data_IF_888070018282
#
_entry.id   IF_888070018282
#
_cell.length_a   1.000
_cell.length_b   1.000
_cell.length_c   1.000
_cell.angle_alpha   90.00
_cell.angle_beta   90.00
_cell.angle_gamma   90.00
#
_symmetry.space_group_name_H-M   'P 1'
#
loop_
_entity.id
_entity.type
_entity.pdbx_description
1 polymer ?
#
# COMPACT_ATOMS: atom_id res chain seq x y z
N UNK A 1 21.72 2.57 8.76
CA UNK A 1 21.30 0.95 8.49
C UNK A 1 19.76 1.16 9.48
N UNK A 2 19.55 1.85 10.49
CA UNK A 2 18.36 1.99 11.59
C UNK A 2 17.32 2.36 9.97
N UNK A 3 17.30 3.61 9.75
CA UNK A 3 16.18 4.40 8.87
C UNK A 3 15.80 3.23 7.56
N UNK A 4 16.59 2.57 6.99
CA UNK A 4 16.19 1.45 6.33
C UNK A 4 15.58 0.43 6.44
N UNK A 5 16.21 0.01 7.85
CA UNK A 5 15.30 -1.61 8.01
C UNK A 5 13.82 -1.21 8.82
N UNK A 6 13.88 0.06 9.37
CA UNK A 6 12.67 1.06 9.34
C UNK A 6 11.65 0.92 8.47
N UNK A 7 12.16 1.70 7.21
CA UNK A 7 11.49 1.94 6.18
C UNK A 7 10.85 0.58 5.08
N UNK A 8 11.84 -0.76 5.44
CA UNK A 8 11.13 -1.62 4.98
C UNK A 8 10.27 -2.46 5.63
N UNK A 9 9.99 -2.32 7.00
CA UNK A 9 9.53 -2.94 8.12
C UNK A 9 7.87 -2.28 7.81
N UNK A 10 8.22 -0.63 7.55
CA UNK A 10 6.77 0.28 7.09
C UNK A 10 6.34 -0.41 6.06
N UNK A 11 7.35 0.15 5.04
CA UNK A 11 7.03 -0.52 3.68
C UNK A 11 5.96 -2.02 3.35
N UNK A 12 6.55 -3.27 4.25
CA UNK A 12 6.08 -4.44 4.22
C UNK A 12 4.22 -4.23 4.54
N UNK A 13 4.46 -3.58 5.76
CA UNK A 13 2.57 -3.24 6.48
C UNK A 13 2.63 -2.68 5.49
N UNK A 14 2.36 -1.95 4.58
CA UNK A 14 1.80 -0.95 3.99
C UNK A 14 1.73 -2.04 2.74
N UNK A 15 2.21 -2.25 2.10
CA UNK A 15 2.10 -3.46 0.43
C UNK A 15 1.36 -4.35 1.17
N UNK A 16 1.64 -5.11 2.15
CA UNK A 16 1.48 -6.60 2.41
C UNK A 16 -0.11 -6.71 2.54
N UNK A 17 -0.84 -5.96 2.99
CA UNK A 17 -2.20 -5.76 3.05
C UNK A 17 -2.95 -5.63 1.83
N UNK A 18 -3.73 -7.17 1.63
CA UNK A 18 -4.49 -7.50 0.21
C UNK A 18 -5.34 -6.59 -0.07
N UNK A 19 -4.98 -5.46 -0.44
CA UNK A 19 -6.11 -4.68 -1.55
C UNK A 19 -5.82 -4.80 -2.87
N UNK A 20 -6.35 -3.80 -3.70
CA UNK A 20 -6.45 -4.06 -5.34
C UNK A 20 -5.22 -4.16 -5.66
N UNK A 21 -4.25 -3.76 -6.01
CA UNK A 21 -2.92 -4.32 -6.48
C UNK A 21 -2.60 -5.58 -6.10
N UNK A 22 -2.88 -6.17 -5.12
CA UNK A 22 -2.21 -7.19 -4.22
C UNK A 22 -3.40 -8.61 -5.43
N UNK A 23 -4.63 -8.37 -5.55
CA UNK A 23 -5.83 -9.32 -6.10
C UNK A 23 -5.18 -9.04 -7.22
N UNK A 24 -4.85 -7.75 -8.11
CA UNK A 24 -4.45 -7.85 -9.85
C UNK A 24 -3.35 -8.76 -9.69
N UNK A 25 -2.43 -8.48 -8.98
CA UNK A 25 -1.28 -9.36 -9.16
C UNK A 25 -1.25 -10.80 -8.97
N UNK A 26 -1.88 -11.15 -8.02
CA UNK A 26 -2.53 -12.33 -7.17
C UNK A 26 -3.35 -13.30 -9.15
N UNK A 27 -4.23 -12.52 -9.50
CA UNK A 27 -4.90 -12.49 -10.53
C UNK A 27 -3.61 -12.96 -11.65
N UNK A 28 -3.45 -12.26 -12.12
CA UNK A 28 -2.54 -11.95 -13.04
C UNK A 28 -1.03 -13.48 -12.84
N UNK A 29 -0.62 -13.80 -11.73
CA UNK A 29 0.43 -15.18 -11.65
C UNK A 29 -0.61 -16.05 -11.36
N UNK A 30 -1.89 -16.41 -11.34
CA UNK A 30 -2.85 -17.70 -11.39
C UNK A 30 -3.22 -17.97 -12.97
N UNK A 31 -3.50 -16.75 -14.24
CA UNK A 31 -4.15 -16.88 -15.04
C UNK A 31 -3.02 -16.41 -16.12
N UNK A 32 -1.90 -16.20 -16.02
CA UNK A 32 -0.93 -15.87 -16.93
C UNK A 32 0.62 -16.51 -16.72
N UNK A 33 1.19 -16.65 -17.89
CA UNK A 33 2.07 -17.04 -17.95
C UNK A 33 3.44 -16.61 -16.73
N UNK A 34 3.99 -17.40 -16.44
CA UNK A 34 5.06 -16.69 -15.30
C UNK A 34 5.89 -15.48 -16.06
N UNK A 35 6.34 -15.32 -17.04
CA UNK A 35 7.06 -14.40 -17.43
C UNK A 35 5.78 -12.84 -17.75
N UNK A 36 4.77 -13.35 -18.04
CA UNK A 36 3.67 -12.37 -18.18
C UNK A 36 3.01 -12.01 -16.69
N UNK A 37 3.13 -12.57 -15.76
CA UNK A 37 3.21 -12.29 -14.43
C UNK A 37 3.89 -11.15 -13.96
N UNK A 38 4.98 -11.55 -14.12
CA UNK A 38 6.55 -10.89 -12.95
C UNK A 38 6.65 -9.57 -14.22
N UNK A 39 5.91 -9.73 -15.51
CA UNK A 39 5.75 -7.91 -16.34
C UNK A 39 4.43 -7.52 -15.80
N UNK A 40 3.43 -8.46 -15.30
CA UNK A 40 2.62 -7.43 -14.59
C UNK A 40 2.68 -7.15 -13.05
N UNK A 41 3.70 -8.06 -12.31
CA UNK A 41 4.10 -7.66 -11.46
C UNK A 41 5.24 -5.69 -11.49
N UNK A 42 5.89 -5.76 -12.68
CA UNK A 42 6.63 -4.61 -12.28
C UNK A 42 5.71 -3.61 -13.03
N UNK A 43 5.49 -3.67 -13.56
CA UNK A 43 4.62 -2.45 -13.86
C UNK A 43 3.38 -1.95 -12.96
N UNK A 44 2.78 -2.81 -12.23
CA UNK A 44 2.14 -2.02 -11.01
C UNK A 44 3.35 -1.97 -9.55
N UNK A 45 4.27 -2.26 -9.55
CA UNK A 45 5.78 -1.69 -8.62
C UNK A 45 5.63 -0.76 -9.37
N UNK A 46 6.05 -0.45 -10.36
CA UNK A 46 6.69 1.18 -11.09
C UNK A 46 5.35 1.81 -10.84
N UNK A 47 3.71 1.85 -10.70
CA UNK A 47 3.24 2.53 -10.05
C UNK A 47 2.64 2.74 -8.96
N UNK A 48 3.29 1.78 -7.58
CA UNK A 48 3.54 2.03 -6.68
C UNK A 48 4.33 2.87 -6.11
N UNK A 49 5.58 2.63 -6.94
CA UNK A 49 6.80 3.56 -6.84
C UNK A 49 6.50 4.73 -6.72
N UNK A 50 5.62 5.09 -7.56
CA UNK A 50 5.19 6.62 -8.10
C UNK A 50 4.40 7.24 -7.09
N UNK A 51 2.99 6.62 -6.52
CA UNK A 51 2.21 6.93 -5.88
C UNK A 51 3.22 7.14 -4.38
N UNK A 52 3.67 6.27 -3.75
CA UNK A 52 4.67 5.96 -2.33
C UNK A 52 5.54 7.44 -2.35
N UNK A 53 6.53 7.43 -3.58
CA UNK A 53 7.70 8.96 -3.57
C UNK A 53 6.24 9.91 -3.49
N UNK A 54 5.39 10.13 -4.18
CA UNK A 54 4.88 11.31 -4.52
C UNK A 54 4.30 11.81 -2.97
N UNK A 55 3.21 10.49 -2.06
CA UNK A 55 3.19 10.79 -1.23
C UNK A 55 4.04 11.33 0.20
N UNK A 56 4.93 10.38 -0.41
CA UNK A 56 6.32 10.68 0.91
C UNK A 56 6.33 12.42 0.74
N UNK A 57 7.11 12.46 -0.96
CA UNK A 57 7.94 13.88 -0.55
C UNK A 57 6.92 15.12 -0.86
N UNK A 58 5.86 15.11 -1.34
CA UNK A 58 4.43 16.02 -1.52
C UNK A 58 4.33 16.11 -0.79
N UNK A 59 3.95 14.73 0.98
CA UNK A 59 3.23 15.88 2.23
C UNK A 59 4.43 16.31 2.49
N UNK A 60 5.76 15.46 2.70
CA UNK A 60 6.81 16.38 3.76
C UNK A 60 7.28 17.54 3.25
N UNK A 61 7.08 18.04 2.00
CA UNK A 61 7.34 19.28 1.74
C UNK A 61 6.37 20.32 2.18
N UNK A 62 5.26 20.13 2.53
CA UNK A 62 4.05 21.03 2.80
C UNK A 62 4.14 20.88 3.96
N UNK A 63 4.41 20.05 5.09
CA UNK A 63 4.79 19.99 6.29
C UNK A 63 5.93 20.98 6.89
N UNK A 64 7.10 20.83 6.15
CA UNK A 64 8.35 21.90 6.41
C UNK A 64 7.86 23.24 6.48
N UNK A 65 7.15 23.71 5.69
CA UNK A 65 6.09 25.03 5.29
C UNK A 65 5.34 25.30 6.44
N UNK A 66 4.67 24.18 7.11
CA UNK A 66 3.43 24.59 8.37
C UNK A 66 3.45 23.83 9.18
N UNK A 67 4.46 24.23 10.14
CA UNK A 67 4.08 23.46 11.54
C UNK A 67 3.23 22.38 12.03
N UNK A 68 2.36 23.14 12.45
CA UNK A 68 1.09 23.00 12.87
C UNK A 68 0.01 21.92 11.63
N UNK A 69 0.65 21.95 10.37
CA UNK A 69 0.03 20.51 9.44
C UNK A 69 0.93 19.48 9.74
N UNK A 70 2.21 19.13 10.25
CA UNK A 70 2.90 18.51 10.69
C UNK A 70 2.09 17.86 12.37
N UNK A 71 1.79 18.49 13.01
CA UNK A 71 0.98 17.86 14.11
C UNK A 71 -0.41 17.86 13.93
N UNK A 72 -1.02 18.17 13.17
CA UNK A 72 -2.23 17.46 12.90
C UNK A 72 -1.87 16.03 11.58
N UNK A 73 -1.82 15.99 10.68
CA UNK A 73 -0.76 14.55 10.33
C UNK A 73 -0.21 13.68 11.09
N UNK A 74 0.44 14.43 12.17
CA UNK A 74 1.31 12.97 12.79
C UNK A 74 0.06 12.93 13.63
N UNK A 75 -1.30 13.61 14.65
CA UNK A 75 -2.51 12.91 15.63
C UNK A 75 -3.27 12.39 14.43
N UNK A 76 -3.78 12.59 13.20
CA UNK A 76 -4.78 12.11 12.35
C UNK A 76 -4.31 10.55 11.95
N UNK A 77 -3.27 11.16 11.19
CA UNK A 77 -2.38 9.96 10.79
C UNK A 77 -1.67 8.36 11.66
N UNK A 78 -1.28 9.01 12.55
CA UNK A 78 -1.53 8.00 13.72
C UNK A 78 -2.24 7.19 14.20
N UNK A 79 -3.67 8.13 14.59
CA UNK A 79 -5.26 7.59 14.67
C UNK A 79 -5.83 6.56 13.31
N UNK A 80 -5.44 6.54 12.62
CA UNK A 80 -6.20 6.22 11.27
C UNK A 80 -5.14 5.15 10.85
N UNK A 81 -3.99 5.04 10.98
CA UNK A 81 -2.86 4.11 11.23
C UNK A 81 -3.28 2.78 12.02
N UNK A 82 -3.85 3.25 13.82
CA UNK A 82 -4.38 2.49 14.12
C UNK A 82 -5.46 1.99 13.85
N UNK A 83 -6.13 2.20 13.61
CA UNK A 83 -7.52 2.34 12.97
C UNK A 83 -7.53 0.96 11.77
N UNK A 84 -6.72 1.21 10.77
CA UNK A 84 -6.64 0.74 9.35
C UNK A 84 -5.33 -0.82 10.02
N UNK A 85 -4.86 -1.35 11.14
CA UNK A 85 -4.54 -1.94 11.83
C UNK A 85 -5.01 -2.69 12.50
N UNK A 86 -5.97 -2.21 13.24
CA UNK A 86 -6.87 -3.17 13.75
C UNK A 86 -8.34 -3.42 13.26
N UNK A 87 -8.69 -2.88 12.37
CA UNK A 87 -9.29 -3.49 10.74
C UNK A 87 -8.69 -4.74 10.63
N UNK A 88 -7.19 -4.40 10.26
CA UNK A 88 -6.42 -6.04 9.17
C UNK A 88 -6.60 -6.99 10.44
N UNK A 89 -6.76 -6.68 11.91
CA UNK A 89 -6.63 -7.81 13.05
C UNK A 89 -7.89 -8.40 13.32
N UNK A 90 -8.94 -7.64 13.52
CA UNK A 90 -10.14 -8.11 13.62
C UNK A 90 -11.01 -8.03 12.71
N UNK A 91 -10.89 -8.54 11.91
CA UNK A 91 -11.83 -8.65 10.18
C UNK A 91 -12.94 -9.32 10.99
N UNK A 92 -13.95 -8.02 11.29
CA UNK A 92 -15.52 -8.75 11.28
C UNK A 92 -16.30 -7.51 12.23
N UNK A 93 -15.44 -6.55 13.06
CA UNK A 93 -15.63 -5.85 14.31
C UNK A 93 -15.75 -4.14 13.94
N UNK A 94 -15.64 -4.04 12.63
CA UNK A 94 -15.28 -2.94 12.57
C UNK A 94 -17.47 -2.27 11.44
N UNK A 95 -17.89 -1.88 12.14
CA UNK A 95 -19.29 -1.34 11.32
C UNK A 95 -18.73 -0.30 10.32
N UNK A 96 -19.78 -0.12 9.63
CA UNK A 96 -20.43 0.64 7.98
C UNK A 96 -19.67 2.14 7.84
N UNK A 97 -18.32 2.37 8.27
CA UNK A 97 -18.37 3.84 8.49
C UNK A 97 -16.93 3.99 7.70
N UNK A 98 -17.10 4.35 5.89
CA UNK A 98 -16.15 4.87 5.36
C UNK A 98 -14.45 4.43 5.26
N UNK A 99 -13.84 3.46 6.09
CA UNK A 99 -12.47 3.30 6.37
C UNK A 99 -12.11 2.29 5.57
N UNK A 100 -13.14 0.86 6.00
CA UNK A 100 -12.52 -0.37 5.87
C UNK A 100 -14.07 -1.17 5.01
N UNK A 101 -13.76 -0.71 3.40
CA UNK A 101 -13.98 -1.47 2.56
C UNK A 101 -13.58 -2.55 2.08
N UNK A 102 -14.50 -4.29 2.49
CA UNK A 102 -13.74 -4.94 2.25
C UNK A 102 -13.26 -5.01 0.77
N UNK A 103 -11.94 -6.21 0.78
CA UNK A 103 -11.53 -5.92 -0.59
C UNK A 103 -12.36 -6.37 -1.74
N UNK A 104 -13.60 -7.31 -1.50
CA UNK A 104 -14.46 -7.92 -2.23
C UNK A 104 -15.58 -6.72 -3.11
N UNK A 105 -15.79 -5.41 -2.13
CA UNK A 105 -16.48 -4.27 -2.84
C UNK A 105 -15.33 -3.57 -3.68
N UNK A 106 -14.04 -3.44 -3.23
CA UNK A 106 -13.38 -2.61 -4.10
C UNK A 106 -12.83 -2.97 -5.12
N UNK A 107 -12.62 -4.03 -5.01
CA UNK A 107 -12.24 -5.33 -6.87
C UNK A 107 -13.26 -4.57 -7.24
N UNK A 108 -14.53 -4.88 -7.26
CA UNK A 108 -15.80 -4.79 -7.77
C UNK A 108 -15.87 -3.34 -8.54
N UNK A 109 -15.75 -2.16 -7.99
CA UNK A 109 -15.64 -0.90 -8.28
C UNK A 109 -14.49 -0.78 -9.36
N UNK A 110 -13.00 -1.19 -8.90
CA UNK A 110 -12.28 -0.62 -9.75
C UNK A 110 -12.05 -1.91 -11.17
N UNK A 111 -12.77 -2.79 -10.73
CA UNK A 111 -12.49 -3.92 -12.11
C UNK A 111 -13.27 -3.17 -13.14
N UNK A 112 -14.76 -2.76 -12.76
CA UNK A 112 -15.54 -1.56 -13.54
C UNK A 112 -14.77 -0.42 -13.88
N UNK A 113 -14.23 0.12 -13.13
CA UNK A 113 -13.64 1.38 -13.89
C UNK A 113 -12.62 0.91 -14.49
N UNK A 114 -11.69 0.41 -14.26
CA UNK A 114 -10.91 -0.52 -15.12
C UNK A 114 -11.43 -0.91 -16.66
N UNK A 115 -12.24 -1.59 -16.57
CA UNK A 115 -12.82 -2.67 -17.87
C UNK A 115 -13.68 -1.03 -18.35
N UNK A 116 -14.59 -0.36 -18.15
CA UNK A 116 -14.26 0.84 -18.76
C UNK A 116 -13.32 1.79 -19.14
N UNK A 117 -12.47 1.89 -18.84
CA UNK A 117 -11.36 2.26 -19.41
C UNK A 117 -10.86 1.82 -20.18
N UNK A 118 -10.56 0.35 -20.43
CA UNK A 118 -9.76 -0.79 -21.09
C UNK A 118 -10.70 -0.41 -22.37
N UNK A 119 -12.31 -0.41 -22.65
CA UNK A 119 -13.30 -0.35 -23.67
C UNK A 119 -12.81 0.78 -24.26
N UNK A 120 -12.73 2.03 -23.93
CA UNK A 120 -12.87 2.91 -24.31
C UNK A 120 -11.50 3.40 -25.14
N UNK A 121 -10.32 2.66 -24.81
CA UNK A 121 -8.50 2.79 -25.50
C UNK A 121 -8.69 1.55 -26.68
N UNK A 122 -9.75 0.93 -27.13
CA UNK A 122 -9.82 0.05 -27.93
C UNK A 122 -8.20 -0.49 -28.67
N UNK A 123 -7.17 -1.27 -28.04
CA UNK A 123 -5.95 -1.43 -28.54
C UNK A 123 -5.85 -3.18 -28.23
N UNK A 124 -5.58 -3.41 -29.23
CA UNK A 124 -5.49 -4.87 -29.03
C UNK A 124 -3.96 -5.94 -28.04
N UNK A 125 -3.69 -4.73 -27.75
CA UNK A 125 -2.01 -5.33 -26.82
C UNK A 125 -2.87 -5.66 -25.61
N UNK A 126 -2.94 -6.57 -25.19
CA UNK A 126 -2.62 -7.06 -23.91
C UNK A 126 -1.81 -6.44 -22.76
N UNK A 127 -0.75 -6.39 -23.40
CA UNK A 127 0.09 -5.31 -22.32
C UNK A 127 -0.64 -4.04 -22.09
N UNK A 128 -1.20 -2.75 -22.95
CA UNK A 128 -1.71 -2.03 -23.04
C UNK A 128 -2.80 -2.01 -21.78
N UNK A 129 -3.58 -2.96 -21.79
CA UNK A 129 -4.51 -3.39 -20.62
C UNK A 129 -4.04 -3.26 -19.57
N UNK A 130 -2.85 -4.02 -19.47
CA UNK A 130 -2.48 -4.25 -18.11
C UNK A 130 -1.56 -3.27 -17.39
N UNK A 131 -0.84 -2.19 -18.56
CA UNK A 131 -0.72 -0.69 -17.84
C UNK A 131 -1.70 -0.11 -17.57
N UNK A 132 -3.09 -0.07 -18.54
CA UNK A 132 -4.02 0.94 -17.48
C UNK A 132 -4.63 -0.05 -16.65
N UNK A 133 -4.77 -0.75 -16.43
CA UNK A 133 -5.05 -1.82 -14.96
C UNK A 133 -4.52 -1.20 -14.17
N UNK A 134 -3.07 -1.39 -14.01
CA UNK A 134 -2.24 -0.80 -12.92
C UNK A 134 -2.28 0.35 -12.39
N UNK A 135 -2.08 0.85 -13.33
CA UNK A 135 -2.54 2.29 -13.18
C UNK A 135 -3.32 2.81 -12.66
N UNK A 136 -5.21 2.53 -13.02
CA UNK A 136 -6.29 2.49 -12.38
C UNK A 136 -6.15 2.12 -10.93
N UNK A 137 -5.70 0.78 -10.55
CA UNK A 137 -5.95 -0.07 -9.54
C UNK A 137 -5.14 0.15 -8.82
N UNK A 138 -3.93 1.06 -8.96
CA UNK A 138 -3.30 2.46 -8.36
C UNK A 138 -3.42 3.67 -7.78
N UNK A 139 -3.40 4.29 -8.92
CA UNK A 139 -3.54 5.81 -8.80
C UNK A 139 -5.20 6.04 -8.83
N UNK A 140 -6.28 5.78 -9.34
CA UNK A 140 -7.91 5.61 -8.97
C UNK A 140 -8.03 4.93 -7.71
N UNK A 141 -7.61 4.02 -6.68
CA UNK A 141 -7.63 3.84 -5.59
C UNK A 141 -7.55 4.54 -4.35
N UNK A 142 -8.77 4.83 -3.74
CA UNK A 142 -8.37 6.53 -3.17
C UNK A 142 -8.51 5.74 -1.27
N UNK A 143 -8.36 4.41 -1.06
CA UNK A 143 -7.82 4.26 -0.34
C UNK A 143 -6.35 3.74 -0.07
N UNK A 144 -5.66 3.65 -1.27
CA UNK A 144 -4.33 3.37 -1.28
C UNK A 144 -3.35 4.83 -1.68
N UNK A 145 -4.55 6.12 -1.90
CA UNK A 145 -3.87 7.11 -1.52
C UNK A 145 -4.14 7.53 -0.07
N UNK A 146 -5.33 7.43 0.21
CA UNK A 146 -4.94 7.83 1.85
C UNK A 146 -3.84 6.94 2.60
N UNK A 147 -4.13 5.80 3.00
CA UNK A 147 -3.25 5.07 3.13
C UNK A 147 -1.88 5.28 2.91
N UNK A 148 -1.02 5.95 1.67
CA UNK A 148 0.22 6.10 1.32
C UNK A 148 0.35 7.85 1.76
N UNK A 149 -0.72 8.25 1.91
CA UNK A 149 -0.76 9.89 2.43
C UNK A 149 -0.58 10.09 4.25
N UNK A 150 -0.91 8.99 4.70
CA UNK A 150 -1.17 9.31 6.13
C UNK A 150 -0.51 8.16 6.99
N UNK A 151 0.01 7.18 6.38
CA UNK A 151 1.21 6.52 6.84
C UNK A 151 2.80 6.91 5.62
N UNK A 152 3.06 7.28 5.16
CA UNK A 152 4.37 7.80 4.19
C UNK A 152 4.52 9.30 4.16
N UNK A 153 3.22 9.87 4.64
CA UNK A 153 3.44 11.26 4.81
C UNK A 153 3.66 11.49 6.03
N UNK A 154 2.97 10.67 7.05
CA UNK A 154 3.30 10.95 8.69
C UNK A 154 4.50 10.28 9.01
N UNK A 155 5.04 9.57 8.58
CA UNK A 155 6.70 9.40 8.80
C UNK A 155 7.49 10.55 8.06
N UNK A 156 6.78 10.99 6.59
CA UNK A 156 8.19 11.72 6.07
C UNK A 156 8.37 13.28 7.03
N UNK A 157 7.34 13.31 8.07
CA UNK A 157 7.49 14.14 8.74
C UNK A 157 8.26 13.99 10.31
N UNK A 158 8.37 13.14 10.29
CA UNK A 158 9.33 12.60 11.39
C UNK A 158 11.01 12.58 11.13
N UNK A 159 11.46 12.45 9.95
CA UNK A 159 12.39 12.12 9.29
C UNK A 159 13.22 13.79 8.59
N UNK A 160 14.22 14.04 9.17
CA UNK A 160 15.21 14.65 8.73
C UNK A 160 16.10 14.25 6.86
N UNK A 161 16.43 15.35 6.40
CA UNK A 161 16.68 14.59 5.09
C UNK A 161 17.63 14.19 4.64
N UNK A 162 18.70 13.89 5.44
CA UNK A 162 19.44 12.44 5.57
C UNK A 162 19.28 11.26 5.84
N UNK A 163 17.67 11.18 6.81
CA UNK A 163 17.22 9.55 7.11
C UNK A 163 15.81 9.27 5.89
N UNK A 164 15.33 10.63 4.98
CA UNK A 164 14.49 10.14 4.23
C UNK A 164 14.59 9.49 3.10
N UNK A 165 15.75 9.57 2.64
CA UNK A 165 16.11 9.02 1.54
C UNK A 165 16.56 7.45 2.14
N UNK A 166 17.36 7.12 3.06
CA UNK A 166 17.83 5.39 3.72
C UNK A 166 16.37 5.03 3.63
N UNK A 167 15.44 5.86 4.40
CA UNK A 167 13.96 5.05 4.65
C UNK A 167 13.06 4.85 3.26
N UNK A 168 12.93 5.48 2.67
CA UNK A 168 12.17 5.37 1.48
C UNK A 168 12.94 4.11 0.78
N UNK A 169 14.00 4.15 0.26
CA UNK A 169 14.56 2.98 -0.61
C UNK A 169 14.49 1.26 0.27
N UNK A 170 14.13 1.80 1.69
CA UNK A 170 13.47 0.45 2.22
C UNK A 170 12.15 -0.17 2.09
N UNK A 171 11.53 1.23 1.99
CA UNK A 171 10.33 1.37 1.55
C UNK A 171 10.19 0.80 -0.06
N UNK A 172 10.48 1.34 -0.75
CA UNK A 172 10.54 0.51 -2.34
C UNK A 172 11.20 -0.76 -2.56
N UNK A 173 12.41 -0.91 -1.45
CA UNK A 173 12.59 -2.38 -1.46
C UNK A 173 11.69 -3.53 -1.24
N UNK A 174 10.68 -3.18 0.26
CA UNK A 174 9.95 -3.81 0.46
C UNK A 174 8.80 -4.06 -0.50
N UNK A 175 8.40 -3.22 -0.90
CA UNK A 175 7.49 -2.97 -2.59
C UNK A 175 7.63 -4.02 -3.47
N UNK A 176 9.13 -3.81 -3.73
CA UNK A 176 9.64 -4.74 -5.11
C UNK A 176 9.67 -5.92 -4.30
N UNK A 177 10.11 -6.67 -3.47
CA UNK A 177 9.77 -7.55 -2.36
C UNK A 177 8.83 -8.45 -2.34
N UNK A 178 7.99 -7.93 -2.16
CA UNK A 178 6.44 -8.00 -1.71
C UNK A 178 6.21 -8.37 -3.47
N UNK A 179 6.05 -7.38 -4.54
CA UNK A 179 4.92 -8.26 -5.46
C UNK A 179 6.05 -8.59 -6.26
N UNK A 180 7.39 -9.09 -6.22
CA UNK A 180 8.10 -10.66 -6.95
C UNK A 180 7.73 -11.08 -6.53
N UNK A 181 7.95 -11.67 -4.59
CA UNK A 181 7.72 -12.79 -4.06
C UNK A 181 6.37 -13.11 -4.11
N UNK A 182 5.15 -12.37 -3.67
CA UNK A 182 3.85 -13.07 -3.92
C UNK A 182 3.31 -13.52 -5.45
N UNK A 183 4.23 -12.96 -6.47
CA UNK A 183 4.10 -13.25 -8.19
C UNK A 183 4.21 -14.50 -7.78
N UNK A 184 5.79 -14.82 -7.59
CA UNK A 184 6.36 -16.01 -8.02
C UNK A 184 5.70 -17.37 -6.62
N UNK A 185 5.67 -16.57 -5.42
CA UNK A 185 4.79 -17.74 -4.66
C UNK A 185 3.39 -18.24 -4.85
N UNK A 186 2.62 -17.73 -5.56
CA UNK A 186 1.40 -17.64 -6.40
C UNK A 186 1.51 -18.13 -7.60
N UNK A 187 2.17 -18.11 -8.50
CA UNK A 187 3.00 -18.86 -9.68
C UNK A 187 3.13 -20.24 -8.91
N UNK A 188 4.25 -20.80 -8.44
CA UNK A 188 4.64 -21.76 -8.09
C UNK A 188 3.66 -23.10 -7.26
N UNK A 189 2.36 -22.38 -6.43
CA UNK A 189 1.68 -22.83 -5.34
C UNK A 189 0.61 -22.77 -5.47
N UNK A 190 -0.19 -22.41 -6.77
CA UNK A 190 -0.94 -21.78 -7.14
C UNK A 190 -2.41 -22.65 -6.53
N UNK A 191 -2.43 -23.98 -6.91
CA UNK A 191 -3.59 -25.05 -6.20
C UNK A 191 -3.41 -25.23 -4.55
N UNK A 192 -2.34 -24.50 -3.51
CA UNK A 192 -1.98 -24.65 -2.58
C UNK A 192 -2.85 -22.89 -1.80
N UNK A 193 -2.81 -21.88 -2.78
CA UNK A 193 -3.24 -20.65 -1.97
C UNK A 193 -4.76 -20.51 -1.57
N UNK A 194 -4.67 -20.77 -0.40
CA UNK A 194 -6.20 -20.78 0.29
C UNK A 194 -6.44 -19.23 1.16
N UNK A 195 -7.38 -18.99 0.84
CA UNK A 195 -8.34 -18.32 2.06
C UNK A 195 -7.78 -17.82 3.42
N UNK A 196 -7.53 -18.80 4.14
CA UNK A 196 -6.64 -19.00 5.52
C UNK A 196 -5.16 -18.34 5.37
N UNK A 197 -4.63 -18.57 4.35
CA UNK A 197 -2.88 -17.42 4.24
C UNK A 197 -3.30 -15.93 4.33
N UNK A 198 -4.35 -15.52 3.22
CA UNK A 198 -4.39 -14.16 3.04
C UNK A 198 -5.06 -13.93 4.49
N UNK A 199 -5.61 -14.25 5.26
CA UNK A 199 -6.54 -14.01 6.39
C UNK A 199 -5.32 -13.74 7.54
N UNK A 200 -4.09 -14.95 7.73
CA UNK A 200 -3.02 -15.01 8.19
C UNK A 200 -2.16 -13.92 8.11
N UNK A 201 -1.68 -13.67 6.78
CA UNK A 201 -1.05 -12.38 6.32
C UNK A 201 -1.86 -11.18 6.82
N UNK A 202 -2.55 -10.57 6.91
CA UNK A 202 -3.72 -10.05 6.86
C UNK A 202 -3.53 -9.30 8.55
N UNK A 203 -3.57 -10.33 9.51
CA UNK A 203 -3.10 -10.25 10.86
C UNK A 203 -1.96 -10.25 10.71
N UNK A 204 -1.03 -10.05 10.60
CA UNK A 204 0.67 -9.98 11.45
C UNK A 204 0.81 -8.88 10.05
N UNK A 205 0.47 -8.37 9.26
CA UNK A 205 0.73 -6.99 8.86
C UNK A 205 -0.15 -5.73 9.70
N UNK A 206 -1.91 -6.04 10.16
CA UNK A 206 -2.14 -5.15 10.81
C UNK A 206 -1.50 -5.07 12.65
N UNK A 207 -1.05 -6.26 13.16
CA UNK A 207 -0.62 -5.98 13.91
C UNK A 207 0.78 -4.82 13.83
N UNK A 208 1.73 -5.06 13.32
CA UNK A 208 2.71 -4.16 12.77
C UNK A 208 2.20 -2.91 12.28
N UNK A 209 1.15 -2.81 11.32
CA UNK A 209 0.61 -1.43 11.27
C UNK A 209 0.21 -0.81 12.99
N UNK A 210 -0.80 -1.26 13.78
CA UNK A 210 -1.28 -0.82 14.85
C UNK A 210 0.69 -0.50 15.62
N UNK A 211 1.53 -1.18 15.53
CA UNK A 211 2.53 -0.82 16.33
C UNK A 211 3.06 0.80 15.72
N UNK A 212 3.26 0.98 14.98
CA UNK A 212 3.51 1.89 13.92
C UNK A 212 2.74 3.06 13.97
N UNK A 213 1.27 2.64 14.06
CA UNK A 213 0.49 4.13 14.67
C UNK A 213 0.40 4.48 15.25
N UNK A 214 0.47 3.53 16.76
CA UNK A 214 1.22 3.88 18.11
C UNK A 214 2.92 4.89 18.04
N UNK A 215 3.59 4.52 17.45
CA UNK A 215 4.97 5.04 17.29
C UNK A 215 4.71 6.57 16.87
N UNK A 216 4.05 7.05 15.70
CA UNK A 216 3.39 8.19 15.31
C UNK A 216 2.68 9.28 16.20
N UNK A 217 1.52 8.39 17.58
CA UNK A 217 0.87 9.48 18.35
C UNK A 217 2.16 9.26 19.50
N UNK A 218 2.97 8.71 19.83
CA UNK A 218 4.11 8.90 20.71
C UNK A 218 4.79 10.28 20.05
N UNK A 219 5.00 10.04 18.80
CA UNK A 219 6.11 10.90 18.43
C UNK A 219 5.49 12.47 18.11
N UNK A 220 4.23 12.35 18.38
CA UNK A 220 3.16 13.49 18.54
C UNK A 220 3.10 14.10 19.37
N UNK A 221 2.82 13.08 20.92
CA UNK A 221 3.34 13.74 21.91
C UNK A 221 4.18 14.61 22.42
N UNK A 222 5.59 13.76 22.33
CA UNK A 222 6.65 14.39 22.12
C UNK A 222 6.88 15.39 21.60
N UNK A 223 6.45 15.75 20.24
CA UNK A 223 6.32 17.46 19.88
C UNK A 223 5.55 18.42 20.42
N UNK A 224 4.40 17.84 20.93
CA UNK A 224 3.57 19.08 21.70
C UNK A 224 4.17 19.55 23.28
N UNK A 225 4.76 18.44 23.77
CA UNK A 225 5.74 18.70 25.08
C UNK A 225 6.84 19.42 25.30
#
# INVERSE_FOLDING_TARGET
MGFFFQGLTLGLAYVAPIGMQNLFVIDSALTKPRRRALLTALIVLFFDVSLSLSCFFGIGKLMQDHAWLKLAILAIGGLVVIRIGAGLLFPGKGGDDGAAQTPQSQTSQSQGLAQRVTSKFGGDSELLHTIVTAGVVTWCNPQAIIDGTLMLGAFSATLTVGQSTPFITGVETASALWFFGITLLVSLFSHKFSPRIVTAMNRVCGAVVVLLGVKLLADFVMAVL
#
